data_IF_390665982185
#
_entry.id   IF_390665982185
#
_cell.length_a   1.000
_cell.length_b   1.000
_cell.length_c   1.000
_cell.angle_alpha   90.00
_cell.angle_beta   90.00
_cell.angle_gamma   90.00
#
_symmetry.space_group_name_H-M   'P 1'
#
loop_
_entity.id
_entity.type
_entity.pdbx_description
1 polymer ?
#
# COMPACT_ATOMS: atom_id res chain seq x y z
N UNK A 1 44.32 44.25 14.23
CA UNK A 1 44.10 43.15 13.64
C UNK A 1 44.50 42.43 12.44
N UNK A 2 45.08 40.85 12.65
CA UNK A 2 45.63 40.04 11.81
C UNK A 2 44.36 39.44 11.45
N UNK A 3 43.89 39.51 10.15
CA UNK A 3 43.34 38.49 9.83
C UNK A 3 43.90 37.18 9.49
N UNK A 4 43.40 36.26 10.26
CA UNK A 4 43.86 34.55 10.27
C UNK A 4 43.23 34.07 8.80
N UNK A 5 43.65 33.68 7.65
CA UNK A 5 43.37 32.59 6.50
C UNK A 5 42.81 31.28 6.46
N UNK A 6 43.38 30.85 7.90
CA UNK A 6 43.42 29.64 8.18
C UNK A 6 42.23 29.06 8.88
N UNK A 7 41.28 30.34 9.64
CA UNK A 7 40.33 30.35 10.43
C UNK A 7 39.17 30.01 9.04
N UNK A 8 39.04 31.13 7.88
CA UNK A 8 38.26 30.74 6.76
C UNK A 8 38.15 29.92 6.57
N UNK A 9 39.24 29.17 6.08
CA UNK A 9 39.66 27.75 5.26
C UNK A 9 38.81 26.80 6.13
N UNK A 10 38.92 27.03 7.32
CA UNK A 10 38.47 25.43 8.29
C UNK A 10 36.52 26.08 7.97
N UNK A 11 36.62 26.82 8.37
CA UNK A 11 35.22 27.84 8.00
C UNK A 11 34.34 26.94 6.91
N UNK A 12 35.02 27.39 5.67
CA UNK A 12 34.50 27.17 3.93
C UNK A 12 34.70 25.21 4.15
N UNK A 13 35.25 24.76 4.23
CA UNK A 13 35.37 23.23 4.72
C UNK A 13 34.27 23.03 5.11
N UNK A 14 33.93 23.59 6.71
CA UNK A 14 32.90 22.83 7.48
C UNK A 14 31.30 23.05 6.09
N UNK A 15 31.76 24.38 5.97
CA UNK A 15 29.91 24.54 5.32
C UNK A 15 29.99 23.94 4.10
N UNK A 16 30.80 23.20 3.11
CA UNK A 16 30.46 22.48 1.90
C UNK A 16 30.22 21.08 2.37
N UNK A 17 31.30 20.47 3.67
CA UNK A 17 30.49 18.97 4.36
C UNK A 17 28.99 19.38 4.60
N UNK A 18 28.89 20.35 4.93
CA UNK A 18 27.04 20.47 5.60
C UNK A 18 26.48 20.14 4.48
N UNK A 19 26.37 20.94 3.51
CA UNK A 19 25.75 21.16 1.82
C UNK A 19 25.50 20.29 1.39
N UNK A 20 27.25 19.28 1.34
CA UNK A 20 26.97 17.89 1.11
C UNK A 20 26.44 16.83 1.18
N UNK A 21 26.44 16.66 2.69
CA UNK A 21 25.45 16.00 3.50
C UNK A 21 23.98 16.29 3.18
N UNK A 22 23.61 17.38 3.32
CA UNK A 22 22.03 17.89 3.13
C UNK A 22 21.41 17.52 1.96
N UNK A 23 22.25 17.32 0.93
CA UNK A 23 21.86 16.96 -0.75
C UNK A 23 21.61 15.73 -0.98
N UNK A 24 22.33 14.98 -0.27
CA UNK A 24 22.51 12.77 -0.65
C UNK A 24 21.74 12.77 0.51
N UNK A 25 21.37 13.33 1.78
CA UNK A 25 20.13 12.89 2.46
C UNK A 25 18.65 13.53 1.99
N UNK A 26 18.41 14.33 1.40
CA UNK A 26 17.64 14.59 0.08
C UNK A 26 17.39 14.18 -1.06
N UNK A 27 18.14 13.20 -1.39
CA UNK A 27 18.12 12.42 -2.50
C UNK A 27 17.53 10.93 -2.25
N UNK A 28 18.34 10.77 -0.98
CA UNK A 28 17.88 9.32 -0.22
C UNK A 28 16.18 9.31 0.43
N UNK A 29 15.86 10.42 0.63
CA UNK A 29 14.73 10.68 1.37
C UNK A 29 13.78 10.77 -0.38
N UNK A 30 13.81 11.57 -1.42
CA UNK A 30 13.08 11.19 -2.47
C UNK A 30 13.05 10.11 -2.88
N UNK A 31 14.30 8.95 -3.30
CA UNK A 31 14.23 7.75 -3.68
C UNK A 31 13.42 6.66 -2.72
N UNK A 32 13.23 7.06 -1.40
CA UNK A 32 12.13 6.37 -0.17
C UNK A 32 10.69 6.60 -0.77
N UNK A 33 11.13 7.75 -0.93
CA UNK A 33 9.25 8.42 -1.07
C UNK A 33 8.98 7.73 -2.24
N UNK A 34 9.27 7.92 -3.40
CA UNK A 34 9.06 7.38 -5.03
C UNK A 34 8.87 5.66 -4.36
N UNK A 35 9.89 5.01 -3.79
CA UNK A 35 9.68 3.56 -3.61
C UNK A 35 8.28 3.28 -2.58
N UNK A 36 7.92 4.20 -1.75
CA UNK A 36 6.98 3.84 -0.63
C UNK A 36 5.57 4.28 -1.32
N UNK A 37 5.53 5.44 -2.26
CA UNK A 37 4.39 5.49 -3.43
C UNK A 37 4.08 4.24 -4.39
N UNK A 38 4.71 3.67 -4.93
CA UNK A 38 4.76 2.33 -5.95
C UNK A 38 4.06 1.51 -4.91
N UNK A 39 4.74 1.12 -3.52
CA UNK A 39 4.04 0.02 -2.89
C UNK A 39 2.57 0.29 -2.37
N UNK A 40 2.19 1.52 -2.45
CA UNK A 40 0.85 1.59 -2.24
C UNK A 40 0.30 1.62 -3.38
N UNK A 41 0.63 1.81 -4.28
CA UNK A 41 0.03 1.96 -5.85
C UNK A 41 -0.87 0.31 -6.04
N UNK A 42 0.51 -0.77 -5.70
CA UNK A 42 0.67 -1.55 -6.11
C UNK A 42 -0.48 -2.23 -5.15
N UNK A 43 -0.41 -1.91 -4.05
CA UNK A 43 -1.27 -2.68 -2.61
C UNK A 43 -2.68 -2.06 -3.08
N UNK A 44 -2.63 -1.05 -3.47
CA UNK A 44 -3.84 -0.59 -4.41
C UNK A 44 -4.75 -1.53 -5.36
N UNK A 45 -4.11 -1.26 -6.38
CA UNK A 45 -4.60 -2.05 -6.93
C UNK A 45 -4.72 -3.55 -7.08
N UNK A 46 -4.31 -4.44 -5.90
CA UNK A 46 -4.51 -5.55 -5.63
C UNK A 46 -5.69 -5.35 -4.83
N UNK A 47 -6.19 -4.50 -4.29
CA UNK A 47 -6.84 -4.59 -3.33
C UNK A 47 -8.09 -4.75 -4.19
N UNK A 48 -8.55 -3.77 -4.92
CA UNK A 48 -9.67 -3.25 -5.94
C UNK A 48 -9.94 -4.58 -6.85
N UNK A 49 -8.78 -4.98 -7.45
CA UNK A 49 -9.12 -6.74 -8.19
C UNK A 49 -9.49 -8.13 -7.12
N UNK A 50 -9.31 -7.56 -5.34
CA UNK A 50 -9.45 -8.83 -4.89
C UNK A 50 -11.20 -7.94 -4.86
N UNK A 51 -11.54 -6.96 -4.28
CA UNK A 51 -12.87 -6.68 -4.37
C UNK A 51 -13.56 -6.72 -5.30
N UNK A 52 -13.15 -6.85 -7.01
CA UNK A 52 -13.71 -7.17 -7.92
C UNK A 52 -14.20 -8.85 -7.83
N UNK A 53 -13.49 -9.38 -7.58
CA UNK A 53 -13.54 -11.25 -7.58
C UNK A 53 -14.83 -10.77 -6.26
N UNK A 54 -14.42 -10.70 -5.55
CA UNK A 54 -15.52 -10.82 -4.20
C UNK A 54 -16.86 -10.34 -4.45
N UNK A 55 -16.98 -8.79 -5.45
CA UNK A 55 -18.29 -8.68 -5.72
C UNK A 55 -19.24 -9.99 -6.59
N UNK A 56 -18.24 -10.60 -7.91
CA UNK A 56 -18.52 -11.01 -8.56
C UNK A 56 -19.09 -12.16 -7.77
N UNK A 57 -18.72 -12.68 -7.02
CA UNK A 57 -18.67 -14.54 -6.53
C UNK A 57 -20.30 -13.72 -5.52
N UNK A 58 -20.23 -12.83 -5.12
CA UNK A 58 -21.61 -12.43 -4.27
C UNK A 58 -22.49 -12.12 -5.05
N UNK A 59 -22.75 -11.59 -6.32
CA UNK A 59 -23.64 -11.63 -7.02
C UNK A 59 -24.20 -12.99 -7.59
N UNK A 60 -23.35 -13.87 -8.21
CA UNK A 60 -23.36 -15.28 -8.80
C UNK A 60 -24.13 -16.22 -7.74
N UNK A 61 -23.72 -15.58 -5.91
CA UNK A 61 -23.93 -16.50 -5.08
C UNK A 61 -26.04 -15.98 -4.68
N UNK A 62 -26.07 -14.44 -5.02
CA UNK A 62 -27.72 -14.18 -4.97
C UNK A 62 -28.39 -14.96 -6.11
N UNK A 63 -27.70 -14.71 -7.38
CA UNK A 63 -28.23 -14.87 -8.67
C UNK A 63 -28.69 -16.70 -8.47
N UNK A 64 -27.38 -17.37 -7.81
CA UNK A 64 -28.05 -19.14 -7.50
C UNK A 64 -28.81 -19.58 -6.09
N UNK A 65 -29.29 -18.11 -5.72
CA UNK A 65 -30.52 -18.15 -4.87
C UNK A 65 -31.71 -17.98 -5.21
N UNK A 66 -31.62 -17.21 -6.27
CA UNK A 66 -32.95 -17.27 -6.68
C UNK A 66 -33.45 -18.47 -7.92
N UNK A 67 -32.58 -19.26 -7.91
CA UNK A 67 -33.14 -20.37 -9.11
C UNK A 67 -33.66 -21.85 -8.28
N UNK A 68 -34.79 -22.18 -8.42
CA UNK A 68 -35.49 -23.53 -8.02
C UNK A 68 -34.11 -24.33 -7.74
N UNK A 69 -34.18 -25.08 -6.76
CA UNK A 69 -33.85 -26.35 -6.11
C UNK A 69 -33.25 -27.44 -6.90
N UNK A 70 -34.33 -27.74 -8.32
CA UNK A 70 -33.78 -28.66 -8.44
C UNK A 70 -33.41 -28.49 -9.89
N UNK A 71 -32.56 -27.24 -10.24
CA UNK A 71 -31.88 -26.64 -11.26
C UNK A 71 -30.33 -27.77 -11.14
N UNK A 72 -30.46 -28.09 -12.61
CA UNK A 72 -29.31 -28.60 -12.93
C UNK A 72 -28.00 -28.05 -13.12
N UNK A 73 -26.88 -27.64 -12.33
CA UNK A 73 -25.47 -26.91 -12.13
C UNK A 73 -24.49 -27.79 -12.31
N UNK A 74 -23.50 -27.29 -13.25
CA UNK A 74 -22.33 -27.27 -13.83
C UNK A 74 -21.00 -25.86 -13.52
N UNK A 75 -20.10 -26.82 -12.91
CA UNK A 75 -18.81 -25.94 -12.32
C UNK A 75 -18.43 -26.24 -14.00
N UNK A 76 -17.45 -25.62 -14.45
CA UNK A 76 -16.55 -25.57 -15.70
C UNK A 76 -15.08 -25.59 -14.73
N UNK A 77 -14.50 -27.16 -15.26
CA UNK A 77 -13.11 -27.47 -14.87
C UNK A 77 -12.37 -27.37 -16.33
N UNK A 78 -11.91 -25.93 -16.74
CA UNK A 78 -10.61 -26.54 -17.96
C UNK A 78 -11.66 -26.52 -19.12
N UNK A 79 -11.67 -27.81 -19.56
CA UNK A 79 -12.30 -27.60 -20.68
C UNK A 79 -13.81 -28.50 -20.70
N UNK A 80 -13.70 -28.88 -19.61
CA UNK A 80 -14.99 -29.99 -19.24
C UNK A 80 -15.79 -29.08 -18.06
N UNK A 81 -17.01 -29.37 -18.18
CA UNK A 81 -17.96 -29.32 -17.03
C UNK A 81 -18.50 -30.56 -16.22
N UNK A 82 -18.54 -29.93 -15.10
CA UNK A 82 -18.93 -31.65 -13.98
C UNK A 82 -20.05 -31.43 -12.91
N UNK A 83 -21.24 -31.86 -13.49
CA UNK A 83 -22.42 -31.73 -12.34
C UNK A 83 -22.08 -31.65 -10.99
N UNK A 84 -22.72 -30.26 -10.45
CA UNK A 84 -22.85 -30.51 -8.96
C UNK A 84 -24.03 -29.66 -8.23
N UNK A 85 -24.21 -30.52 -6.89
CA UNK A 85 -25.48 -29.91 -6.24
C UNK A 85 -25.49 -28.76 -6.03
N UNK A 86 -26.63 -27.94 -6.32
CA UNK A 86 -26.87 -26.29 -5.71
C UNK A 86 -26.06 -26.11 -4.30
N UNK A 87 -26.38 -27.02 -3.18
CA UNK A 87 -25.72 -26.37 -2.44
C UNK A 87 -24.31 -26.88 -1.94
N UNK A 88 -23.85 -27.38 -3.05
CA UNK A 88 -22.41 -27.89 -2.91
C UNK A 88 -21.72 -26.74 -3.55
N UNK A 89 -21.91 -26.26 -4.38
CA UNK A 89 -22.02 -24.75 -5.40
C UNK A 89 -22.34 -23.94 -4.46
N UNK A 90 -23.11 -23.39 -3.94
CA UNK A 90 -23.34 -22.12 -2.56
C UNK A 90 -22.52 -22.27 -1.73
N UNK A 91 -21.88 -23.59 -1.19
CA UNK A 91 -20.67 -23.38 0.03
C UNK A 91 -19.74 -23.20 -0.56
N UNK A 92 -18.87 -23.70 -1.92
CA UNK A 92 -17.93 -23.22 -2.27
C UNK A 92 -17.47 -21.97 -3.16
N UNK A 93 -19.10 -20.93 -3.05
CA UNK A 93 -18.64 -19.92 -3.07
C UNK A 93 -18.71 -18.61 -1.85
N UNK A 94 -19.34 -19.86 -1.17
CA UNK A 94 -19.38 -18.79 0.37
C UNK A 94 -17.95 -19.25 1.08
N UNK A 95 -17.07 -20.22 0.52
CA UNK A 95 -16.24 -20.25 1.35
C UNK A 95 -15.01 -19.38 0.40
N UNK A 96 -15.50 -18.92 -0.65
CA UNK A 96 -14.39 -18.20 -1.75
C UNK A 96 -14.82 -16.89 -0.96
N UNK A 97 -15.69 -16.40 -0.61
CA UNK A 97 -16.02 -14.90 -0.72
C UNK A 97 -15.41 -14.78 0.43
N UNK A 98 -15.65 -15.49 1.83
CA UNK A 98 -14.96 -15.26 3.08
C UNK A 98 -13.44 -15.38 3.02
N UNK A 99 -12.57 -16.01 2.12
CA UNK A 99 -11.22 -16.08 1.82
C UNK A 99 -11.07 -15.03 1.26
N UNK A 100 -11.55 -14.26 -0.18
CA UNK A 100 -11.45 -13.03 -0.46
C UNK A 100 -11.65 -12.30 0.39
N UNK A 101 -12.46 -11.83 1.05
CA UNK A 101 -13.13 -11.00 2.24
C UNK A 101 -11.70 -10.68 2.99
N UNK A 102 -11.19 -11.78 4.24
CA UNK A 102 -9.90 -11.68 4.47
C UNK A 102 -8.84 -11.32 3.73
N UNK A 103 -8.46 -11.92 2.62
CA UNK A 103 -7.53 -11.51 1.60
C UNK A 103 -7.93 -9.95 1.88
N UNK A 104 -8.59 -9.13 1.49
CA UNK A 104 -9.24 -7.63 1.31
C UNK A 104 -8.90 -6.62 2.70
N UNK A 105 -8.99 -7.73 3.77
CA UNK A 105 -8.75 -6.80 5.62
C UNK A 105 -7.02 -6.65 4.83
N UNK A 106 -6.81 -7.94 4.96
CA UNK A 106 -5.25 -8.29 5.62
C UNK A 106 -4.65 -6.75 4.03
N UNK A 107 -5.16 -6.96 2.85
CA UNK A 107 -4.32 -5.71 2.44
C UNK A 107 -5.27 -4.36 3.02
N UNK A 108 -6.07 -4.52 3.28
CA UNK A 108 -6.79 -2.98 3.95
C UNK A 108 -5.39 -2.77 5.16
N UNK A 109 -5.56 -3.70 6.04
CA UNK A 109 -4.47 -3.19 6.99
C UNK A 109 -3.12 -2.90 6.70
N UNK A 110 -2.18 -3.78 5.58
CA UNK A 110 -1.43 -3.01 4.83
C UNK A 110 -1.26 -1.76 4.22
N UNK A 111 -1.80 -1.43 3.51
CA UNK A 111 -2.01 -0.13 3.05
C UNK A 111 -1.99 0.82 3.81
N UNK A 112 -2.67 0.82 5.07
CA UNK A 112 -3.24 1.96 6.11
C UNK A 112 -1.51 1.88 6.68
N UNK A 113 -1.18 1.05 6.95
CA UNK A 113 0.34 0.70 8.04
C UNK A 113 1.85 1.58 6.61
N UNK A 114 1.11 1.11 5.35
CA UNK A 114 2.08 1.78 4.47
C UNK A 114 1.46 3.64 4.37
N UNK A 115 0.36 4.03 4.37
CA UNK A 115 0.01 5.03 4.17
C UNK A 115 0.23 6.24 6.07
N UNK A 116 -0.14 5.41 7.10
CA UNK A 116 0.35 6.16 8.03
C UNK A 116 1.56 6.08 7.69
N UNK A 117 2.67 5.36 7.76
CA UNK A 117 4.35 5.33 7.81
C UNK A 117 5.14 6.16 6.83
N UNK A 118 3.95 6.52 5.66
CA UNK A 118 4.66 7.48 4.96
C UNK A 118 4.38 8.81 5.50
N UNK A 119 3.39 8.93 6.15
CA UNK A 119 2.49 10.10 6.16
C UNK A 119 3.91 10.54 7.55
N UNK A 120 4.12 10.01 8.36
CA UNK A 120 4.98 10.09 9.65
C UNK A 120 6.62 10.50 9.25
N UNK A 121 6.61 9.24 8.18
CA UNK A 121 8.33 9.90 7.60
C UNK A 121 8.23 11.23 6.97
N UNK A 122 7.21 12.06 6.42
CA UNK A 122 6.79 13.45 5.78
C UNK A 122 6.83 14.37 6.60
N UNK A 123 6.44 14.16 7.83
CA UNK A 123 6.05 14.67 9.08
C UNK A 123 7.51 15.48 10.11
N UNK A 124 8.14 14.25 9.75
CA UNK A 124 9.65 14.13 10.03
C UNK A 124 10.57 14.48 9.52
N UNK A 125 10.49 14.86 8.05
CA UNK A 125 11.19 15.36 6.94
C UNK A 125 10.34 16.76 7.17
N UNK A 126 9.78 17.18 7.18
CA UNK A 126 8.68 18.54 7.36
C UNK A 126 9.37 19.19 8.41
N UNK A 127 9.88 18.62 9.75
CA UNK A 127 9.93 19.19 10.75
C UNK A 127 11.64 19.28 10.94
N UNK A 128 12.25 18.55 10.18
CA UNK A 128 13.97 18.61 9.90
C UNK A 128 14.10 19.78 8.70
N UNK A 129 13.35 20.13 8.39
CA UNK A 129 13.70 21.14 7.05
C UNK A 129 13.09 22.70 7.37
N UNK A 130 12.09 22.80 8.50
CA UNK A 130 11.72 23.82 9.01
C UNK A 130 12.39 24.18 10.88
N UNK A 131 13.23 23.53 10.88
CA UNK A 131 14.26 23.29 11.52
C UNK A 131 13.83 23.99 13.24
N UNK A 132 14.67 23.43 13.79
CA UNK A 132 14.77 23.45 15.15
C UNK A 132 14.85 25.05 15.67
N UNK A 133 13.26 25.67 14.95
CA UNK A 133 13.73 27.10 14.72
C UNK A 133 11.81 27.21 15.81
N UNK A 134 11.51 26.58 16.41
CA UNK A 134 10.15 26.76 17.25
C UNK A 134 10.22 26.39 18.65
N UNK A 135 11.81 26.82 19.23
CA UNK A 135 11.58 27.22 20.53
C UNK A 135 11.21 28.38 20.72
N UNK A 136 10.31 28.59 21.81
CA UNK A 136 10.06 29.62 22.64
C UNK A 136 9.28 31.03 22.26
N UNK A 137 7.93 30.53 22.17
CA UNK A 137 7.16 31.91 22.65
C UNK A 137 5.62 31.51 22.94
#
# INVERSE_FOLDING_TARGET
MVFCPFKIWHANQEQTHHNLICLSLLHEVETQAIAAQQQISLVRTQQASKQREMRMAQLTRTELSSLPPDTNIFEGVGKMFVALPLSDMKGKLDSRIKGTESEVEGLGKRLHYLEVSQKNSKNQIDRMLRGDGASTS
#
